data_IF_991876221817
#
_entry.id   IF_991876221817
#
_cell.length_a   1.000
_cell.length_b   1.000
_cell.length_c   1.000
_cell.angle_alpha   90.00
_cell.angle_beta   90.00
_cell.angle_gamma   90.00
#
_symmetry.space_group_name_H-M   'P 1'
#
loop_
_entity.id
_entity.type
_entity.pdbx_description
1 polymer ?
#
# COMPACT_ATOMS: atom_id res chain seq x y z
N UNK A 1 -30.58 -22.41 -24.70
CA UNK A 1 -29.22 -22.00 -24.22
C UNK A 1 -29.02 -21.26 -23.20
N UNK A 2 -29.84 -19.92 -23.36
CA UNK A 2 -29.70 -18.77 -22.29
C UNK A 2 -30.26 -19.07 -20.75
N UNK A 3 -31.40 -19.47 -21.18
CA UNK A 3 -32.00 -20.51 -19.75
C UNK A 3 -31.36 -21.46 -18.70
N UNK A 4 -30.42 -22.28 -19.58
CA UNK A 4 -29.45 -22.88 -18.82
C UNK A 4 -28.15 -22.36 -18.50
N UNK A 5 -27.96 -21.29 -18.93
CA UNK A 5 -26.70 -20.02 -18.57
C UNK A 5 -27.16 -19.46 -17.55
N UNK A 6 -28.39 -19.07 -17.51
CA UNK A 6 -28.69 -18.66 -16.33
C UNK A 6 -28.67 -19.34 -15.18
N UNK A 7 -29.48 -20.56 -15.34
CA UNK A 7 -29.17 -21.32 -13.99
C UNK A 7 -28.08 -22.11 -13.82
N UNK A 8 -26.72 -21.82 -14.33
CA UNK A 8 -25.66 -22.50 -13.72
C UNK A 8 -25.38 -21.06 -13.39
N UNK A 9 -25.42 -19.58 -13.80
CA UNK A 9 -25.16 -18.85 -13.20
C UNK A 9 -25.27 -18.68 -11.75
N UNK A 10 -26.48 -19.03 -11.21
CA UNK A 10 -27.47 -19.07 -10.38
C UNK A 10 -26.61 -20.06 -8.97
N UNK A 11 -26.45 -21.04 -9.34
CA UNK A 11 -25.56 -21.98 -8.75
C UNK A 11 -24.20 -21.93 -8.65
N UNK A 12 -23.52 -21.21 -9.43
CA UNK A 12 -22.16 -20.56 -8.94
C UNK A 12 -22.44 -19.73 -7.76
N UNK A 13 -23.27 -18.69 -7.84
CA UNK A 13 -23.26 -17.83 -7.08
C UNK A 13 -23.39 -18.18 -6.05
N UNK A 14 -24.88 -19.07 -5.66
CA UNK A 14 -24.92 -19.66 -4.51
C UNK A 14 -23.84 -20.43 -4.23
N UNK A 15 -23.00 -20.89 -4.22
CA UNK A 15 -21.90 -21.68 -4.24
C UNK A 15 -21.11 -20.86 -3.80
N UNK A 16 -20.44 -19.92 -4.22
CA UNK A 16 -19.50 -18.57 -3.82
C UNK A 16 -19.95 -18.04 -2.43
N UNK A 17 -21.34 -18.03 -2.69
CA UNK A 17 -21.81 -17.16 -1.61
C UNK A 17 -21.54 -18.27 -0.02
N UNK A 18 -22.09 -19.12 -0.36
CA UNK A 18 -22.03 -20.49 0.94
C UNK A 18 -20.35 -20.58 1.09
N UNK A 19 -19.17 -20.48 0.32
CA UNK A 19 -18.19 -20.74 0.43
C UNK A 19 -17.61 -18.88 1.42
N UNK A 20 -17.90 -18.01 0.70
CA UNK A 20 -17.66 -16.59 1.58
C UNK A 20 -18.35 -16.26 2.88
N UNK A 21 -19.52 -17.12 3.10
CA UNK A 21 -20.02 -17.26 4.59
C UNK A 21 -19.41 -18.06 5.52
N UNK A 22 -18.73 -19.40 4.75
CA UNK A 22 -17.64 -20.07 5.56
C UNK A 22 -16.59 -19.72 6.21
N UNK A 23 -16.14 -18.95 4.81
CA UNK A 23 -14.71 -18.12 6.11
C UNK A 23 -14.91 -17.19 6.20
N UNK A 24 -15.42 -16.30 6.04
CA UNK A 24 -16.14 -15.23 6.98
C UNK A 24 -16.74 -15.62 8.83
N UNK A 25 -16.83 -16.48 8.21
CA UNK A 25 -17.44 -17.57 10.05
C UNK A 25 -16.07 -17.73 10.53
N UNK A 26 -14.68 -18.92 9.79
CA UNK A 26 -13.53 -19.02 10.24
C UNK A 26 -12.79 -17.60 10.77
N UNK A 27 -13.03 -16.73 9.79
CA UNK A 27 -11.72 -15.25 9.88
C UNK A 27 -12.37 -14.51 11.30
N UNK A 28 -13.74 -14.39 11.70
CA UNK A 28 -14.05 -13.47 12.43
C UNK A 28 -14.82 -14.79 13.95
N UNK A 29 -13.86 -16.05 13.95
CA UNK A 29 -13.91 -16.68 14.95
C UNK A 29 -13.78 -15.51 16.10
N UNK A 30 -14.23 -15.37 17.68
CA UNK A 30 -13.29 -15.13 18.40
C UNK A 30 -13.16 -15.96 19.20
N UNK A 31 -13.30 -17.34 19.71
CA UNK A 31 -12.92 -18.33 20.14
C UNK A 31 -11.51 -18.88 19.79
N UNK A 32 -11.92 -19.17 18.72
CA UNK A 32 -10.29 -19.99 18.12
C UNK A 32 -9.99 -18.54 17.08
N UNK A 33 -9.28 -17.62 17.33
CA UNK A 33 -8.83 -16.64 16.50
C UNK A 33 -8.36 -16.75 15.13
N UNK A 34 -8.38 -16.56 13.89
CA UNK A 34 -7.29 -16.68 13.04
C UNK A 34 -6.58 -15.96 12.63
N UNK A 35 -5.58 -16.64 12.52
CA UNK A 35 -4.21 -16.12 12.35
C UNK A 35 -3.79 -16.68 10.96
N UNK A 36 -2.59 -15.40 10.92
CA UNK A 36 -1.64 -15.91 9.36
C UNK A 36 -0.75 -16.48 9.30
N UNK A 37 -0.92 -17.88 8.15
CA UNK A 37 0.49 -18.33 8.55
C UNK A 37 1.23 -17.87 6.90
N UNK A 38 2.06 -17.12 7.84
CA UNK A 38 3.05 -16.89 6.94
C UNK A 38 4.50 -17.42 6.08
N UNK A 39 5.06 -17.41 5.32
CA UNK A 39 6.51 -17.81 4.91
C UNK A 39 7.25 -16.59 4.35
N UNK A 40 8.53 -16.57 4.22
CA UNK A 40 9.25 -15.89 3.26
C UNK A 40 10.10 -16.97 2.41
N UNK A 41 9.80 -15.66 1.06
CA UNK A 41 10.50 -16.22 0.14
C UNK A 41 11.63 -15.92 -0.05
N UNK A 42 13.14 -16.28 0.48
CA UNK A 42 13.98 -16.09 -0.14
C UNK A 42 14.37 -15.42 -1.06
N UNK A 43 14.37 -16.06 -2.59
CA UNK A 43 14.43 -16.20 -3.78
C UNK A 43 13.95 -14.93 -4.14
N UNK A 44 12.54 -14.68 -3.98
CA UNK A 44 12.07 -13.32 -4.35
C UNK A 44 12.16 -12.47 -3.68
N UNK A 45 12.79 -12.71 -2.23
CA UNK A 45 12.44 -11.61 -1.40
C UNK A 45 11.04 -11.48 -1.01
N UNK A 46 9.99 -12.10 -0.95
CA UNK A 46 8.56 -11.16 -0.30
C UNK A 46 8.23 -12.45 0.71
N UNK A 47 6.71 -11.84 1.55
CA UNK A 47 6.51 -12.37 2.39
C UNK A 47 5.05 -12.94 1.50
N UNK A 48 4.70 -14.32 1.85
CA UNK A 48 3.56 -15.17 1.16
C UNK A 48 2.70 -16.53 2.65
N UNK A 49 1.31 -15.42 2.20
CA UNK A 49 0.58 -16.86 2.99
C UNK A 49 0.46 -18.07 2.39
N UNK A 50 0.17 -18.52 3.59
CA UNK A 50 -1.06 -20.74 2.84
C UNK A 50 -1.42 -20.17 1.53
N UNK A 51 -1.27 -20.71 0.82
CA UNK A 51 -2.54 -21.05 -0.34
C UNK A 51 -4.07 -21.36 -0.55
N UNK A 52 -4.82 -21.37 0.17
CA UNK A 52 -5.86 -21.55 0.56
C UNK A 52 -7.00 -20.91 0.37
N UNK A 53 -8.60 -20.82 0.71
CA UNK A 53 -9.28 -19.47 -0.06
C UNK A 53 -9.34 -18.53 1.70
N UNK A 54 -9.07 -19.30 2.49
CA UNK A 54 -9.66 -18.66 3.74
C UNK A 54 -8.59 -17.50 3.80
N UNK A 55 -7.43 -17.49 3.72
CA UNK A 55 -6.08 -16.29 3.89
C UNK A 55 -6.25 -15.44 2.70
N UNK A 56 -6.27 -15.98 1.46
CA UNK A 56 -6.86 -14.85 0.31
C UNK A 56 -8.49 -14.27 0.62
N UNK A 57 -9.38 -14.95 1.24
CA UNK A 57 -10.23 -14.24 1.79
C UNK A 57 -9.88 -13.22 2.37
N UNK A 58 -9.22 -13.35 3.57
CA UNK A 58 -9.04 -12.24 5.17
C UNK A 58 -8.00 -11.43 4.02
N UNK A 59 -7.05 -11.37 3.16
CA UNK A 59 -6.27 -10.55 2.51
C UNK A 59 -7.07 -9.56 1.77
N UNK A 60 -7.72 -10.32 0.98
CA UNK A 60 -8.77 -9.44 -0.34
C UNK A 60 -9.45 -8.65 0.48
N UNK A 61 -9.90 -9.31 1.49
CA UNK A 61 -11.05 -8.71 2.48
C UNK A 61 -10.63 -6.97 3.37
N UNK A 62 -9.46 -7.52 3.66
CA UNK A 62 -8.41 -5.98 4.24
C UNK A 62 -8.36 -5.27 3.40
N UNK A 63 -8.13 -5.57 1.76
CA UNK A 63 -7.74 -4.48 0.87
C UNK A 63 -8.87 -4.04 0.21
N UNK A 64 -10.01 -4.70 0.59
CA UNK A 64 -11.10 -3.90 0.26
C UNK A 64 -11.58 -3.10 1.52
N UNK A 65 -11.41 -3.27 2.01
CA UNK A 65 -11.89 -2.42 3.79
C UNK A 65 -11.03 -0.87 3.53
N UNK A 66 -9.15 -1.55 3.87
CA UNK A 66 -8.42 -0.23 3.08
C UNK A 66 -8.98 1.19 2.48
N UNK A 67 -9.40 -0.05 1.29
CA UNK A 67 -9.73 1.05 -0.29
C UNK A 67 -10.75 1.74 0.02
N UNK A 68 -12.08 1.07 0.57
CA UNK A 68 -13.30 1.81 0.92
C UNK A 68 -13.04 2.64 1.69
N UNK A 69 -12.14 2.90 3.26
CA UNK A 69 -12.12 3.39 4.07
C UNK A 69 -11.60 4.73 3.57
N UNK A 70 -10.41 4.38 3.53
CA UNK A 70 -9.00 5.87 3.09
C UNK A 70 -8.84 6.11 1.13
N UNK A 71 -10.03 5.34 0.46
CA UNK A 71 -9.81 5.59 -0.91
C UNK A 71 -8.34 5.74 -1.20
N UNK A 72 -7.85 4.82 -0.80
CA UNK A 72 -6.31 4.59 -1.54
C UNK A 72 -6.20 4.48 -3.67
N UNK A 73 -5.29 5.16 -3.75
CA UNK A 73 -5.63 5.45 -5.15
C UNK A 73 -3.75 4.83 -5.40
N UNK A 74 -3.80 3.80 -6.33
CA UNK A 74 -2.69 3.43 -6.68
C UNK A 74 -1.96 4.18 -7.84
N UNK A 75 -0.97 4.55 -8.12
CA UNK A 75 0.30 5.29 -9.29
C UNK A 75 -0.29 4.71 -10.44
N UNK A 76 -0.53 5.21 -11.74
CA UNK A 76 -0.51 4.36 -13.46
C UNK A 76 1.01 5.29 -13.59
N UNK A 77 1.72 3.91 -13.92
CA UNK A 77 2.97 4.25 -14.44
C UNK A 77 3.02 4.73 -15.73
N UNK A 78 2.40 4.24 -16.94
CA UNK A 78 2.55 4.87 -18.30
C UNK A 78 2.03 6.46 -18.37
N UNK A 79 0.92 6.42 -17.42
CA UNK A 79 0.49 7.82 -17.10
C UNK A 79 0.99 8.98 -16.41
N UNK A 80 2.20 8.49 -15.65
CA UNK A 80 2.88 9.21 -14.95
C UNK A 80 4.01 9.87 -16.01
N UNK A 81 4.89 8.82 -16.67
CA UNK A 81 5.70 8.62 -17.69
C UNK A 81 4.87 9.94 -19.05
N UNK A 82 3.88 9.85 -19.61
CA UNK A 82 3.33 10.48 -20.35
C UNK A 82 3.18 11.69 -19.72
N UNK A 83 2.82 12.18 -19.17
CA UNK A 83 2.94 13.48 -18.35
C UNK A 83 4.16 13.99 -18.10
N UNK A 84 5.20 13.20 -17.64
CA UNK A 84 6.35 13.57 -17.46
C UNK A 84 6.99 14.21 -18.72
N UNK A 85 6.83 13.40 -19.91
CA UNK A 85 7.18 13.39 -21.10
C UNK A 85 6.48 15.19 -21.91
N UNK A 86 5.69 15.40 -21.63
CA UNK A 86 4.89 16.28 -22.30
C UNK A 86 5.16 17.38 -21.46
N UNK A 87 5.62 17.27 -19.95
CA UNK A 87 5.70 18.44 -19.18
C UNK A 87 7.50 19.35 -19.60
N UNK A 88 8.32 18.22 -20.13
CA UNK A 88 9.59 18.56 -20.19
C UNK A 88 9.77 18.62 -21.28
N UNK A 89 8.80 18.32 -22.35
CA UNK A 89 9.04 18.93 -23.57
C UNK A 89 8.45 20.30 -24.74
N UNK A 90 8.20 20.95 -23.34
CA UNK A 90 7.52 22.72 -23.69
C UNK A 90 9.14 23.52 -24.35
N UNK A 91 9.96 22.78 -23.56
CA UNK A 91 11.33 23.81 -23.72
C UNK A 91 11.59 24.66 -22.83
N UNK A 92 10.40 25.45 -21.69
CA UNK A 92 10.66 25.80 -20.81
C UNK A 92 11.97 25.64 -20.06
N UNK A 93 12.79 26.24 -18.85
CA UNK A 93 13.76 25.80 -18.09
C UNK A 93 12.83 25.32 -16.70
N UNK A 94 13.68 23.86 -16.61
CA UNK A 94 13.06 23.23 -15.52
C UNK A 94 14.26 22.78 -14.43
N UNK A 95 14.23 21.90 -13.13
CA UNK A 95 14.82 21.46 -12.33
C UNK A 95 13.72 20.12 -12.30
N UNK A 96 14.61 19.11 -12.84
CA UNK A 96 13.80 17.62 -12.56
C UNK A 96 14.31 16.78 -11.80
N UNK A 97 13.94 16.52 -10.60
CA UNK A 97 14.51 15.64 -9.93
C UNK A 97 14.14 14.57 -9.41
N UNK A 98 14.61 13.12 -9.77
CA UNK A 98 14.05 11.60 -9.70
C UNK A 98 15.04 10.75 -8.30
N UNK A 99 14.33 10.62 -8.02
CA UNK A 99 14.49 9.74 -6.43
C UNK A 99 14.08 9.00 -6.14
N UNK A 100 14.53 7.58 -5.53
CA UNK A 100 14.38 6.30 -5.07
C UNK A 100 14.54 6.53 -3.73
N UNK A 101 13.26 5.56 -3.14
CA UNK A 101 12.87 5.38 -2.09
C UNK A 101 14.09 4.06 -1.41
N UNK A 102 14.80 4.00 -0.61
CA UNK A 102 15.75 2.83 -0.28
C UNK A 102 15.18 2.09 0.44
N UNK A 103 15.02 0.35 0.20
CA UNK A 103 14.04 -0.98 1.39
C UNK A 103 12.61 -0.08 1.67
N UNK A 104 12.08 0.52 0.37
CA UNK A 104 10.86 1.26 0.44
C UNK A 104 9.85 0.76 1.77
N UNK A 105 9.36 -0.62 1.49
CA UNK A 105 8.74 -1.70 2.27
C UNK A 105 9.16 -1.52 3.56
N UNK A 106 10.74 -1.87 3.81
CA UNK A 106 11.34 -1.79 4.77
C UNK A 106 11.31 -1.11 5.97
N UNK A 107 11.08 0.09 5.79
CA UNK A 107 11.73 1.49 5.88
C UNK A 107 10.68 2.32 6.90
N UNK A 108 9.37 1.63 6.35
CA UNK A 108 8.00 2.62 7.22
C UNK A 108 7.60 1.71 8.27
N UNK A 109 8.12 3.15 9.14
CA UNK A 109 7.48 2.96 10.94
C UNK A 109 6.32 2.50 11.36
N UNK A 110 6.00 0.95 11.59
CA UNK A 110 5.03 0.52 11.75
C UNK A 110 4.11 1.38 13.27
N UNK A 111 4.88 1.74 13.96
CA UNK A 111 4.31 2.45 14.96
C UNK A 111 3.30 3.50 14.40
N UNK A 112 3.72 4.63 13.65
CA UNK A 112 3.14 6.02 12.88
C UNK A 112 2.15 5.44 11.90
N UNK A 113 2.17 4.25 11.30
CA UNK A 113 1.24 3.61 10.70
C UNK A 113 0.14 2.97 11.15
N UNK A 114 0.15 2.44 12.78
CA UNK A 114 -0.96 1.75 13.14
C UNK A 114 -1.57 3.03 14.07
N UNK A 115 -0.84 4.03 14.42
CA UNK A 115 -1.43 5.31 15.00
C UNK A 115 -2.66 5.68 13.54
N UNK A 116 -2.32 6.00 12.46
CA UNK A 116 -3.19 6.69 11.18
C UNK A 116 -4.41 5.61 11.12
N UNK A 117 -3.91 4.06 11.29
CA UNK A 117 -5.44 2.99 11.87
C UNK A 117 -6.08 3.24 12.48
N UNK A 118 -5.35 3.03 14.08
CA UNK A 118 -5.94 3.35 15.47
C UNK A 118 -7.09 3.97 15.58
N UNK A 119 -6.57 5.47 14.87
CA UNK A 119 -7.52 6.76 14.97
C UNK A 119 -8.55 6.73 13.99
N UNK A 120 -8.71 5.73 13.29
CA UNK A 120 -9.38 6.31 12.26
C UNK A 120 -10.57 5.23 12.64
N UNK A 121 -11.65 5.80 12.94
CA UNK A 121 -12.84 5.47 13.43
C UNK A 121 -13.99 4.70 11.78
N UNK A 122 -13.32 5.23 11.06
CA UNK A 122 -14.49 4.13 9.93
C UNK A 122 -13.67 2.82 9.89
N UNK A 123 -12.64 2.59 9.95
CA UNK A 123 -11.88 1.26 9.82
C UNK A 123 -12.85 0.30 10.88
N UNK A 124 -13.05 -0.84 10.39
CA UNK A 124 -13.85 -1.65 11.62
C UNK A 124 -12.97 -2.43 12.55
N UNK A 125 -13.01 -2.59 13.63
CA UNK A 125 -12.36 -3.42 14.72
C UNK A 125 -11.65 -4.63 14.61
N UNK A 126 -12.78 -5.19 13.38
CA UNK A 126 -11.84 -6.73 12.87
C UNK A 126 -10.92 -6.36 12.62
N UNK A 127 -11.17 -5.62 11.03
CA UNK A 127 -9.95 -5.07 10.29
C UNK A 127 -8.31 -4.49 10.99
N UNK A 128 -8.85 -4.03 11.94
CA UNK A 128 -7.74 -3.82 12.81
C UNK A 128 -7.00 -4.69 13.42
N UNK A 129 -7.84 -5.48 14.30
CA UNK A 129 -7.77 -6.66 14.47
C UNK A 129 -6.93 -7.60 13.96
N UNK A 130 -7.34 -7.59 12.33
CA UNK A 130 -6.85 -8.83 11.52
C UNK A 130 -5.48 -8.14 11.03
N UNK A 131 -5.53 -6.58 10.86
CA UNK A 131 -4.00 -6.49 10.50
C UNK A 131 -2.85 -6.37 11.69
N UNK A 132 -3.52 -6.14 12.58
CA UNK A 132 -2.40 -6.09 14.04
C UNK A 132 -1.89 -8.00 14.33
N UNK A 133 -2.82 -9.22 13.50
CA UNK A 133 -2.07 -10.11 13.85
C UNK A 133 -1.65 -10.61 12.53
N UNK A 134 -1.77 -10.11 11.27
CA UNK A 134 -0.85 -10.27 10.09
C UNK A 134 0.27 -9.58 10.49
N UNK A 135 0.80 -8.57 11.19
CA UNK A 135 1.82 -8.02 11.06
C UNK A 135 2.63 -8.39 12.71
N UNK A 136 1.95 -9.06 13.47
CA UNK A 136 2.78 -9.95 14.48
C UNK A 136 3.25 -11.24 14.23
N UNK A 137 2.47 -12.19 12.84
CA UNK A 137 2.93 -13.29 12.57
C UNK A 137 4.29 -13.18 11.69
N UNK A 138 4.62 -11.34 10.67
CA UNK A 138 5.22 -10.76 9.90
C UNK A 138 6.52 -10.93 11.12
N UNK A 139 6.27 -10.08 12.07
CA UNK A 139 7.59 -9.98 13.00
C UNK A 139 8.17 -11.23 14.03
N UNK A 140 7.17 -12.44 13.93
CA UNK A 140 7.44 -13.53 14.35
C UNK A 140 8.54 -14.20 13.05
N UNK A 141 8.62 -13.93 12.22
CA UNK A 141 9.29 -14.58 10.79
C UNK A 141 10.51 -13.70 10.82
N UNK A 142 10.44 -12.37 10.54
CA UNK A 142 11.70 -11.38 10.75
C UNK A 142 12.21 -11.94 12.04
N UNK A 143 13.58 -12.36 12.19
CA UNK A 143 14.29 -12.87 13.28
C UNK A 143 14.96 -11.23 13.45
N UNK A 144 14.29 -11.14 14.78
CA UNK A 144 14.77 -9.98 15.12
C UNK A 144 14.76 -9.54 16.67
N UNK A 145 16.77 -10.27 16.84
CA UNK A 145 16.72 -10.24 18.20
C UNK A 145 17.57 -8.81 18.66
N UNK A 146 16.94 -7.90 18.77
CA UNK A 146 17.45 -6.34 18.29
C UNK A 146 16.39 -5.86 18.59
N UNK A 147 16.19 -5.14 20.04
CA UNK A 147 15.59 -3.96 20.69
C UNK A 147 15.38 -2.90 19.74
N UNK A 148 14.95 -2.90 18.29
CA UNK A 148 14.48 -1.59 17.53
C UNK A 148 13.35 -0.99 17.09
N UNK A 149 12.81 -0.27 16.88
CA UNK A 149 11.84 0.20 16.83
C UNK A 149 11.09 -0.46 15.56
N UNK A 150 10.10 -1.28 15.67
CA UNK A 150 9.65 -1.85 14.66
C UNK A 150 9.52 -1.06 13.48
N UNK A 151 9.86 -1.88 12.42
CA UNK A 151 10.08 -0.90 10.77
C UNK A 151 9.40 -2.06 10.01
N UNK A 152 8.96 -1.79 8.89
CA UNK A 152 8.98 -2.46 7.81
C UNK A 152 7.35 -3.00 7.59
N UNK A 153 7.22 -2.94 6.72
CA UNK A 153 5.94 -4.01 6.06
C UNK A 153 5.94 -5.03 5.54
N UNK A 154 5.50 -6.22 5.70
CA UNK A 154 5.22 -7.36 4.90
C UNK A 154 5.24 -7.40 3.45
N UNK A 155 6.56 -6.90 2.06
CA UNK A 155 6.56 -7.17 1.11
C UNK A 155 5.78 -8.36 0.15
N UNK A 156 4.99 -7.76 -0.46
CA UNK A 156 3.87 -9.36 -1.44
C UNK A 156 3.00 -9.94 -0.89
N UNK A 157 2.46 -9.39 -0.17
CA UNK A 157 1.23 -8.65 0.71
C UNK A 157 0.01 -7.90 -0.41
N UNK A 158 -0.33 -8.20 -1.36
CA UNK A 158 -1.06 -7.01 -1.90
C UNK A 158 -1.96 -5.94 -1.06
N UNK A 159 -2.18 -5.78 0.29
CA UNK A 159 -2.59 -5.14 1.79
C UNK A 159 -1.49 -4.04 2.16
N UNK A 160 -0.34 -4.67 1.26
CA UNK A 160 0.90 -3.62 1.49
C UNK A 160 1.30 -2.81 0.84
N UNK A 161 0.50 -2.47 -0.47
CA UNK A 161 0.58 -1.93 -1.17
C UNK A 161 -0.34 -0.65 -1.11
N UNK A 162 -1.68 -1.15 -0.11
CA UNK A 162 -2.23 -0.02 0.50
C UNK A 162 -1.98 0.82 1.35
N UNK A 163 -1.63 0.10 2.40
CA UNK A 163 -0.54 0.63 3.53
C UNK A 163 0.39 1.31 3.04
N UNK A 164 1.32 1.31 2.58
CA UNK A 164 2.38 2.14 2.22
C UNK A 164 1.59 3.31 1.23
N UNK A 165 1.01 3.24 0.56
CA UNK A 165 0.55 4.40 0.11
C UNK A 165 -0.69 5.39 1.25
N UNK A 166 -1.38 5.00 2.37
CA UNK A 166 -1.76 5.44 3.10
C UNK A 166 -0.53 6.32 4.19
N UNK A 167 0.49 5.27 4.26
CA UNK A 167 1.73 5.89 4.81
C UNK A 167 2.22 7.30 4.24
N UNK A 168 2.46 7.08 2.61
CA UNK A 168 3.42 7.88 1.69
C UNK A 168 2.18 9.64 2.23
N UNK A 169 0.81 9.63 1.94
CA UNK A 169 -0.02 10.26 1.93
C UNK A 169 0.58 11.90 2.58
N UNK A 170 0.64 11.82 3.18
CA UNK A 170 1.00 13.32 4.23
C UNK A 170 2.47 13.65 3.84
N UNK A 171 3.23 12.84 3.24
CA UNK A 171 4.56 13.01 3.16
C UNK A 171 4.62 13.53 1.21
N UNK A 172 3.73 12.83 0.67
CA UNK A 172 3.55 13.46 -0.81
C UNK A 172 2.88 14.99 -0.75
N UNK A 173 1.95 15.07 0.42
CA UNK A 173 1.34 16.30 0.38
C UNK A 173 2.82 17.33 0.73
N UNK A 174 3.34 16.86 1.81
CA UNK A 174 4.23 17.57 1.78
C UNK A 174 5.59 18.35 0.91
N UNK A 175 5.54 16.98 0.09
CA UNK A 175 6.72 17.27 -1.34
C UNK A 175 5.89 18.37 -2.05
N UNK A 176 4.43 17.82 -2.45
CA UNK A 176 3.82 18.74 -3.67
C UNK A 176 3.36 19.99 -3.10
N UNK A 177 3.68 20.89 -1.49
CA UNK A 177 3.62 22.21 -0.84
C UNK A 177 4.49 22.85 -0.94
N UNK A 178 5.72 22.07 -1.61
CA UNK A 178 6.87 22.59 -1.75
C UNK A 178 7.06 24.35 -2.51
N UNK A 179 7.43 25.26 -2.69
CA UNK A 179 7.75 26.63 -3.41
C UNK A 179 8.18 25.70 -4.94
N UNK A 180 7.69 26.51 -6.00
CA UNK A 180 8.26 26.34 -7.66
C UNK A 180 8.17 24.86 -7.72
N UNK A 181 7.55 23.60 -7.39
CA UNK A 181 6.65 22.75 -7.46
C UNK A 181 5.51 23.30 -8.34
N UNK A 182 6.12 22.30 -9.47
CA UNK A 182 4.91 22.68 -11.01
C UNK A 182 4.60 20.89 -11.42
N UNK A 183 5.43 19.79 -10.73
CA UNK A 183 4.34 18.63 -11.15
C UNK A 183 5.11 17.77 -10.10
N UNK A 184 4.31 16.71 -9.36
CA UNK A 184 5.41 15.62 -8.49
C UNK A 184 4.19 14.78 -8.77
N UNK A 185 4.76 13.43 -9.11
CA UNK A 185 4.36 12.15 -9.01
C UNK A 185 5.38 10.81 -8.00
N UNK A 186 4.50 9.89 -7.70
CA UNK A 186 5.59 8.94 -7.14
C UNK A 186 4.63 7.53 -7.88
N UNK A 187 5.52 6.69 -7.96
CA UNK A 187 5.16 5.26 -8.39
C UNK A 187 6.02 4.29 -7.52
N UNK A 188 5.43 3.75 -6.53
CA UNK A 188 5.72 2.94 -5.42
C UNK A 188 7.06 3.64 -4.47
N UNK A 189 8.36 3.49 -4.98
CA UNK A 189 9.13 4.11 -4.08
C UNK A 189 10.06 5.16 -5.36
N UNK A 190 9.67 4.64 -6.58
CA UNK A 190 10.08 5.82 -7.71
C UNK A 190 9.53 7.46 -7.41
N UNK A 191 10.36 8.57 -7.01
CA UNK A 191 9.80 10.11 -7.05
C UNK A 191 10.42 10.92 -8.25
N UNK A 192 9.53 11.46 -8.68
CA UNK A 192 9.63 12.21 -9.62
C UNK A 192 9.05 13.74 -9.33
N UNK A 193 9.91 14.60 -8.99
CA UNK A 193 9.47 16.16 -8.88
C UNK A 193 10.03 17.23 -9.73
N UNK A 194 9.41 18.23 -10.34
CA UNK A 194 9.25 19.22 -11.46
C UNK A 194 9.11 20.65 -10.85
N UNK A 195 10.46 21.27 -11.12
CA UNK A 195 10.56 22.78 -10.25
C UNK A 195 10.53 23.76 -11.68
N UNK A 196 9.93 24.73 -11.54
CA UNK A 196 10.12 25.61 -12.22
C UNK A 196 10.74 26.92 -11.19
N UNK A 197 11.76 27.39 -11.16
CA UNK A 197 12.33 28.60 -10.34
C UNK A 197 12.19 29.45 -11.23
N UNK A 198 11.60 30.82 -10.85
CA UNK A 198 11.03 31.78 -11.17
C UNK A 198 12.38 32.63 -11.56
N UNK A 199 13.36 32.87 -11.31
CA UNK A 199 14.68 33.15 -11.72
C UNK A 199 15.48 32.50 -11.64
N UNK A 200 16.91 32.69 -12.37
CA UNK A 200 18.12 31.87 -12.24
C UNK A 200 18.94 32.26 -11.15
N UNK A 201 18.49 33.52 -10.36
CA UNK A 201 19.34 33.96 -8.98
C UNK A 201 18.70 33.26 -7.72
N UNK A 202 17.09 32.75 -7.98
CA UNK A 202 16.36 31.93 -7.18
C UNK A 202 16.57 29.95 -7.13
N UNK A 203 17.85 30.03 -7.64
CA UNK A 203 18.08 28.53 -7.71
C UNK A 203 18.22 27.78 -5.65
N UNK A 204 16.96 27.28 -5.69
CA UNK A 204 17.55 27.06 -4.17
C UNK A 204 17.81 25.51 -4.05
N UNK A 205 17.89 24.81 -3.35
CA UNK A 205 18.94 23.37 -3.43
C UNK A 205 18.07 22.59 -2.91
N UNK A 206 16.89 22.49 -4.08
CA UNK A 206 15.43 21.63 -4.57
C UNK A 206 15.98 20.35 -3.67
N UNK A 207 17.31 19.63 -3.91
CA UNK A 207 17.59 18.37 -3.25
C UNK A 207 17.77 18.15 -2.08
N UNK A 208 17.89 19.32 -1.09
CA UNK A 208 18.38 19.46 0.54
C UNK A 208 16.86 19.78 0.75
N UNK A 209 15.43 20.02 0.00
CA UNK A 209 14.48 20.25 0.43
C UNK A 209 14.00 19.04 -0.04
N UNK A 210 14.12 18.21 -0.45
CA UNK A 210 13.13 16.83 -0.64
C UNK A 210 13.91 15.62 0.47
N UNK A 211 14.99 15.83 0.81
CA UNK A 211 15.61 14.90 1.34
C UNK A 211 14.97 15.44 3.02
N UNK A 212 15.07 16.45 3.86
CA UNK A 212 14.16 16.55 4.82
C UNK A 212 13.17 16.23 5.46
#
# INVERSE_FOLDING_TARGET
FAEKLEVINKAKEEIRNNLFSEYATIVNNEKNPFCFEIKYDKQNEIYTTKKDGVHFFAIKQLQHNLNKTFKVIQADRNKIIKQTYNLISDGFPKVVIRTDIHKFYESIPQIKLFEKLDNNTLLSPLSKKLLKRLFYEFERIKDTSIMQPKKGIPRGFGVSAYLSELYMREIDNEIKSLPDIIYYARYVDDIIVVFSPKTKSQVRDYKAEIKK
#
